data_IF_021390589820
#
_entry.id   IF_021390589820
#
_cell.length_a   1.000
_cell.length_b   1.000
_cell.length_c   1.000
_cell.angle_alpha   90.00
_cell.angle_beta   90.00
_cell.angle_gamma   90.00
#
_symmetry.space_group_name_H-M   'P 1'
#
loop_
_entity.id
_entity.type
_entity.pdbx_description
1 polymer ?
#
# COMPACT_ATOMS: atom_id res chain seq x y z
N UNK A 1 -60.34 58.55 13.59
CA UNK A 1 -61.34 58.06 13.76
C UNK A 1 -61.77 56.29 13.66
N UNK A 2 -62.32 56.05 14.81
CA UNK A 2 -62.41 54.72 14.63
C UNK A 2 -61.30 53.61 14.05
N UNK A 3 -60.27 52.56 15.45
CA UNK A 3 -61.29 51.12 15.49
C UNK A 3 -61.65 50.65 14.84
N UNK A 4 -60.91 48.93 14.54
CA UNK A 4 -61.37 47.85 15.05
C UNK A 4 -60.16 46.79 14.78
N UNK A 5 -59.05 46.04 15.37
CA UNK A 5 -59.43 44.79 16.16
C UNK A 5 -59.36 43.75 15.46
N UNK A 6 -57.99 43.01 16.25
CA UNK A 6 -58.05 41.08 16.20
C UNK A 6 -57.76 40.44 14.52
N UNK A 7 -56.30 40.22 14.85
CA UNK A 7 -56.07 38.64 15.18
C UNK A 7 -56.36 37.54 14.50
N UNK A 8 -55.42 36.74 14.22
CA UNK A 8 -54.69 35.12 14.22
C UNK A 8 -54.77 34.75 13.00
N UNK A 9 -53.20 33.72 12.58
CA UNK A 9 -53.44 32.46 12.21
C UNK A 9 -53.14 31.98 11.04
N UNK A 10 -52.14 31.62 10.22
CA UNK A 10 -51.91 30.34 9.95
C UNK A 10 -52.04 29.89 8.31
N UNK A 11 -51.46 29.24 7.72
CA UNK A 11 -50.57 27.79 6.92
C UNK A 11 -50.02 27.89 6.10
N UNK A 12 -49.08 27.47 5.77
CA UNK A 12 -48.30 26.52 4.68
C UNK A 12 -49.14 26.19 3.42
N UNK A 13 -48.49 26.47 2.44
CA UNK A 13 -48.69 25.34 0.99
C UNK A 13 -47.98 25.69 -0.16
N UNK A 14 -46.40 25.18 -0.61
CA UNK A 14 -46.09 25.05 -1.50
C UNK A 14 -47.02 24.87 -3.02
N UNK A 15 -46.41 25.36 -3.73
CA UNK A 15 -46.04 24.67 -4.97
C UNK A 15 -45.63 25.67 -6.15
N UNK A 16 -44.72 26.28 -6.40
CA UNK A 16 -44.05 26.58 -8.14
C UNK A 16 -43.41 26.06 -8.61
N UNK A 17 -44.23 25.61 -9.77
CA UNK A 17 -43.28 24.61 -10.92
C UNK A 17 -41.86 25.09 -11.77
N UNK A 18 -41.90 24.36 -12.70
CA UNK A 18 -41.15 24.48 -14.19
C UNK A 18 -39.49 24.33 -13.65
N UNK A 19 -39.30 23.65 -14.62
CA UNK A 19 -38.76 23.51 -16.33
C UNK A 19 -37.61 23.60 -16.45
N UNK A 20 -36.66 22.55 -16.83
CA UNK A 20 -35.77 22.77 -18.26
C UNK A 20 -34.54 23.95 -17.98
N UNK A 21 -33.22 23.49 -18.28
CA UNK A 21 -32.58 24.58 -18.82
C UNK A 21 -31.04 23.95 -18.16
N UNK A 22 -30.10 23.20 -18.96
CA UNK A 22 -28.71 23.15 -19.21
C UNK A 22 -27.74 22.99 -17.93
N UNK A 23 -26.86 22.25 -18.40
CA UNK A 23 -25.28 22.40 -18.12
C UNK A 23 -24.95 22.71 -16.31
N UNK A 24 -24.73 21.82 -16.00
CA UNK A 24 -23.06 21.55 -15.12
C UNK A 24 -22.11 20.84 -15.04
N UNK A 25 -20.99 21.05 -14.64
CA UNK A 25 -19.80 20.44 -14.38
C UNK A 25 -20.31 19.94 -13.51
N UNK A 26 -20.02 18.21 -13.75
CA UNK A 26 -19.92 17.74 -12.37
C UNK A 26 -18.68 17.63 -11.92
N UNK A 27 -18.41 18.75 -11.13
CA UNK A 27 -17.47 18.64 -10.26
C UNK A 27 -17.74 17.81 -9.13
N UNK A 28 -16.40 16.94 -9.14
CA UNK A 28 -16.54 15.37 -8.63
C UNK A 28 -15.56 16.28 -7.61
N UNK A 29 -16.40 16.85 -6.09
CA UNK A 29 -15.81 16.67 -5.05
C UNK A 29 -15.92 15.63 -4.34
N UNK A 30 -14.30 14.67 -3.86
CA UNK A 30 -14.13 13.78 -3.65
C UNK A 30 -14.29 14.01 -2.23
N UNK A 31 -15.65 14.63 -0.98
CA UNK A 31 -15.18 14.19 0.53
C UNK A 31 -14.03 12.86 0.29
N UNK A 32 -13.13 13.57 1.03
CA UNK A 32 -12.11 12.63 2.13
C UNK A 32 -12.86 12.06 3.14
N UNK A 33 -13.78 11.14 3.07
CA UNK A 33 -14.10 10.34 3.80
C UNK A 33 -12.91 9.19 4.07
N UNK A 34 -12.02 9.02 4.98
CA UNK A 34 -11.52 8.36 5.73
C UNK A 34 -12.08 6.96 5.87
N UNK A 35 -12.59 6.48 4.68
CA UNK A 35 -13.04 5.11 5.19
C UNK A 35 -11.85 3.78 5.30
N UNK A 36 -11.66 3.13 6.72
CA UNK A 36 -10.99 2.02 6.81
C UNK A 36 -10.98 1.01 5.35
N UNK A 37 -9.80 0.49 5.21
CA UNK A 37 -9.66 -0.30 4.25
C UNK A 37 -9.15 -1.70 4.93
N UNK A 38 -10.37 -2.59 4.97
CA UNK A 38 -10.21 -3.71 5.71
C UNK A 38 -9.68 -4.88 4.46
N UNK A 39 -8.59 -5.33 4.82
CA UNK A 39 -8.07 -6.51 3.86
C UNK A 39 -8.47 -8.27 4.67
N UNK A 40 -8.83 -9.13 3.61
CA UNK A 40 -8.95 -10.72 3.89
C UNK A 40 -7.94 -10.96 3.79
N UNK A 41 -6.93 -11.80 5.48
CA UNK A 41 -5.82 -12.13 5.25
C UNK A 41 -6.05 -13.54 4.23
N UNK A 42 -4.99 -14.11 3.60
CA UNK A 42 -4.67 -15.38 3.32
C UNK A 42 -3.84 -16.22 4.31
N UNK A 43 -3.48 -17.29 3.93
CA UNK A 43 -3.03 -18.13 4.93
C UNK A 43 -0.55 -17.94 5.12
N UNK A 44 -0.61 -17.29 3.82
CA UNK A 44 1.00 -17.40 3.59
C UNK A 44 1.38 -15.92 3.34
N UNK A 45 0.88 -15.31 3.41
CA UNK A 45 1.63 -13.43 3.50
C UNK A 45 0.50 -12.76 4.47
N UNK A 46 1.56 -11.49 5.26
CA UNK A 46 1.40 -11.18 6.15
C UNK A 46 0.02 -9.99 5.51
N UNK A 47 -0.98 -9.16 6.06
CA UNK A 47 -1.93 -8.14 5.67
C UNK A 47 -0.61 -6.74 5.86
N UNK A 48 -0.77 -5.88 5.23
CA UNK A 48 0.01 -4.63 5.17
C UNK A 48 -0.64 -3.43 6.68
N UNK A 49 0.36 -3.20 7.18
CA UNK A 49 -0.36 -1.86 8.19
C UNK A 49 -1.08 -0.79 7.71
N UNK A 50 -2.18 -0.57 8.27
CA UNK A 50 -2.87 0.10 7.69
C UNK A 50 -3.08 0.77 6.23
N UNK A 51 -3.26 -0.58 5.34
CA UNK A 51 -3.37 -0.62 4.06
C UNK A 51 -4.02 0.69 3.04
N UNK A 52 -3.68 0.96 1.90
CA UNK A 52 -4.26 1.66 1.34
C UNK A 52 -5.16 0.90 0.05
N UNK A 53 -6.35 1.27 -0.41
CA UNK A 53 -6.87 1.50 -1.76
C UNK A 53 -6.06 -0.07 -2.77
N UNK A 54 -5.26 0.37 -2.88
CA UNK A 54 -3.98 0.02 -3.94
C UNK A 54 -3.47 -1.18 -3.36
N UNK A 55 -3.08 -0.95 -1.95
CA UNK A 55 -2.37 -2.27 -1.58
C UNK A 55 -3.39 -3.35 -1.21
N UNK A 56 -4.60 -3.34 -0.86
CA UNK A 56 -5.34 -4.01 -1.15
C UNK A 56 -6.16 -5.11 -2.30
N UNK A 57 -5.80 -3.99 -3.54
CA UNK A 57 -6.48 -4.76 -4.47
C UNK A 57 -4.66 -5.63 -5.26
N UNK A 58 -3.55 -4.91 -4.76
CA UNK A 58 -2.45 -6.08 -4.96
C UNK A 58 -2.60 -6.91 -3.86
N UNK A 59 -3.05 -7.24 -2.67
CA UNK A 59 -3.17 -8.19 -1.95
C UNK A 59 -3.73 -9.33 -1.53
N UNK A 60 -5.14 -8.36 -2.98
CA UNK A 60 -6.25 -9.69 -3.54
C UNK A 60 -5.82 -10.51 -4.78
N UNK A 61 -5.15 -9.84 -5.31
CA UNK A 61 -4.11 -10.19 -6.38
C UNK A 61 -3.23 -11.34 -6.03
N UNK A 62 -2.40 -11.39 -5.02
CA UNK A 62 -1.63 -12.14 -4.47
C UNK A 62 -2.49 -13.44 -3.99
N UNK A 63 -3.40 -13.09 -3.35
CA UNK A 63 -4.57 -14.23 -2.57
C UNK A 63 -4.93 -14.96 -3.63
N UNK A 64 -5.27 -14.38 -5.08
CA UNK A 64 -5.68 -15.30 -6.28
C UNK A 64 -4.66 -15.80 -7.30
N UNK A 65 -3.75 -15.32 -6.73
CA UNK A 65 -2.45 -16.22 -7.45
C UNK A 65 -1.87 -17.62 -7.23
N UNK A 66 -2.27 -17.72 -5.53
CA UNK A 66 -2.05 -18.57 -4.38
C UNK A 66 -2.84 -19.58 -5.03
N UNK A 67 -4.33 -19.20 -5.00
CA UNK A 67 -5.33 -20.16 -5.21
C UNK A 67 -5.34 -20.82 -6.59
N UNK A 68 -4.75 -20.16 -7.61
CA UNK A 68 -4.14 -20.67 -8.93
C UNK A 68 -2.82 -21.62 -8.84
N UNK A 69 -1.84 -21.40 -7.97
CA UNK A 69 -0.71 -21.91 -7.96
C UNK A 69 0.00 -21.73 -9.01
N UNK A 70 0.00 -19.85 -9.66
CA UNK A 70 0.63 -19.46 -10.51
C UNK A 70 1.67 -18.52 -10.02
N UNK A 71 2.71 -19.64 -9.87
CA UNK A 71 4.18 -18.91 -9.50
C UNK A 71 4.38 -17.55 -10.43
N UNK A 72 4.42 -16.85 -11.46
CA UNK A 72 4.47 -15.56 -11.92
C UNK A 72 3.76 -14.36 -11.21
N UNK A 73 2.55 -14.93 -11.90
CA UNK A 73 1.17 -13.91 -11.07
C UNK A 73 1.58 -13.41 -9.59
N UNK A 74 2.20 -14.65 -8.68
CA UNK A 74 2.56 -14.37 -7.64
C UNK A 74 3.11 -13.36 -7.54
N UNK A 75 4.54 -14.00 -7.63
CA UNK A 75 5.56 -12.98 -7.96
C UNK A 75 5.35 -11.38 -8.12
N UNK A 76 4.64 -11.46 -9.57
CA UNK A 76 4.01 -10.10 -10.45
C UNK A 76 3.40 -9.25 -8.93
N UNK A 77 2.48 -10.34 -7.97
CA UNK A 77 1.55 -9.43 -7.32
C UNK A 77 2.16 -8.69 -6.23
N UNK A 78 3.35 -9.84 -5.54
CA UNK A 78 3.79 -9.55 -4.23
C UNK A 78 4.81 -8.53 -4.61
N UNK A 79 5.56 -8.30 -6.15
CA UNK A 79 6.14 -7.29 -5.95
C UNK A 79 5.21 -5.60 -6.34
N UNK A 80 4.31 -5.66 -6.77
CA UNK A 80 3.24 -4.54 -6.65
C UNK A 80 2.66 -3.98 -5.29
N UNK A 81 2.30 -5.24 -4.48
CA UNK A 81 2.50 -5.09 -3.01
C UNK A 81 3.60 -4.61 -2.18
N UNK A 82 4.73 -5.16 -2.54
CA UNK A 82 6.04 -4.44 -1.99
C UNK A 82 6.00 -3.20 -2.19
N UNK A 83 5.90 -3.13 -3.43
CA UNK A 83 6.13 -0.94 -4.12
C UNK A 83 5.04 -0.45 -3.39
N UNK A 84 4.31 -0.82 -3.57
CA UNK A 84 2.72 -0.47 -3.20
C UNK A 84 3.00 0.35 -1.49
N UNK A 85 3.52 -0.70 -0.84
CA UNK A 85 3.63 -0.62 1.00
C UNK A 85 5.32 0.35 1.21
N UNK A 86 6.27 -0.38 0.19
CA UNK A 86 7.49 0.54 0.38
C UNK A 86 7.33 1.83 -0.07
N UNK A 87 6.68 2.78 -1.16
CA UNK A 87 6.63 3.57 -1.54
C UNK A 87 5.76 4.80 -1.05
N UNK A 88 4.53 3.86 -0.65
CA UNK A 88 3.84 4.88 0.39
C UNK A 88 4.14 5.49 1.76
N UNK A 89 4.04 6.83 2.23
CA UNK A 89 4.34 7.46 3.55
C UNK A 89 2.85 8.30 3.46
N UNK A 90 2.15 7.79 2.85
CA UNK A 90 1.08 9.15 3.52
C UNK A 90 -0.05 8.49 4.52
N UNK A 91 0.45 6.53 4.71
CA UNK A 91 -0.37 5.80 5.21
C UNK A 91 0.76 5.60 6.73
N UNK A 92 1.61 6.31 6.58
CA UNK A 92 3.23 5.61 7.47
C UNK A 92 2.56 7.19 8.36
N UNK A 93 3.00 6.54 9.78
CA UNK A 93 3.11 7.55 11.64
C UNK A 93 4.36 7.96 11.14
N UNK A 94 5.56 7.63 11.04
CA UNK A 94 6.77 8.16 11.18
C UNK A 94 8.03 7.47 10.12
N UNK A 95 9.43 8.59 10.38
CA UNK A 95 10.24 8.11 9.45
C UNK A 95 10.80 6.31 9.42
N UNK A 96 10.35 6.06 11.14
CA UNK A 96 10.38 4.46 11.91
C UNK A 96 9.41 3.20 10.93
N UNK A 97 8.45 4.06 10.90
CA UNK A 97 7.05 3.03 9.88
C UNK A 97 7.06 2.63 8.76
N UNK A 98 8.37 1.59 8.61
CA UNK A 98 8.81 1.46 7.25
C UNK A 98 7.59 0.04 6.51
N UNK A 99 7.17 0.60 5.39
CA UNK A 99 6.24 -0.45 4.27
C UNK A 99 7.21 -1.43 3.91
N UNK A 100 6.24 -2.58 4.02
CA UNK A 100 7.06 -3.77 2.72
C UNK A 100 7.95 -4.49 3.26
N UNK A 101 8.29 -4.10 4.42
CA UNK A 101 9.42 -4.99 5.12
C UNK A 101 9.06 -6.85 5.44
N UNK A 102 7.87 -7.04 5.37
CA UNK A 102 7.41 -8.39 5.45
C UNK A 102 7.67 -9.38 4.03
N UNK A 103 7.62 -8.82 3.24
CA UNK A 103 8.19 -9.15 2.17
C UNK A 103 10.00 -9.14 2.10
N UNK A 104 10.05 -8.76 2.65
CA UNK A 104 11.80 -8.90 2.73
C UNK A 104 12.38 -10.09 2.99
N UNK A 105 13.40 -10.69 2.47
CA UNK A 105 14.10 -12.34 3.56
C UNK A 105 14.13 -11.30 4.86
N UNK A 106 13.82 -12.65 5.55
CA UNK A 106 13.59 -12.56 7.50
C UNK A 106 15.33 -12.13 7.79
N UNK A 107 15.95 -12.30 7.48
CA UNK A 107 17.38 -12.36 7.53
C UNK A 107 17.82 -10.77 7.36
N UNK A 108 17.30 -10.33 6.29
CA UNK A 108 17.94 -9.37 5.86
C UNK A 108 16.78 -7.93 6.40
N UNK A 109 16.01 -7.84 7.15
CA UNK A 109 14.59 -7.52 7.58
C UNK A 109 15.25 -5.92 8.45
N UNK A 110 16.28 -6.16 9.31
CA UNK A 110 16.79 -4.95 9.87
C UNK A 110 17.64 -3.85 8.88
N UNK A 111 18.12 -4.36 8.13
CA UNK A 111 19.60 -4.34 6.94
C UNK A 111 18.64 -3.04 6.29
N UNK A 112 17.40 -4.03 5.59
CA UNK A 112 16.54 -3.01 4.69
C UNK A 112 15.84 -2.04 5.64
N UNK A 113 14.98 -2.39 6.77
CA UNK A 113 14.70 -1.00 7.68
C UNK A 113 15.50 0.16 7.91
N UNK A 114 16.75 -0.43 8.63
CA UNK A 114 18.28 0.43 8.62
C UNK A 114 18.10 1.54 7.32
N UNK A 115 18.11 0.99 6.17
CA UNK A 115 18.24 1.36 4.66
C UNK A 115 17.66 1.98 4.06
N UNK A 116 16.47 1.67 4.67
CA UNK A 116 14.92 2.70 4.30
C UNK A 116 14.62 3.41 5.19
N UNK A 117 14.82 3.80 6.23
CA UNK A 117 14.91 5.10 7.17
C UNK A 117 15.98 5.91 6.67
N UNK A 118 17.06 5.55 6.24
CA UNK A 118 18.46 6.75 5.81
C UNK A 118 18.14 6.92 4.46
N UNK A 119 17.69 6.12 2.90
CA UNK A 119 17.50 6.47 2.04
C UNK A 119 16.19 6.97 1.36
N UNK A 120 15.07 6.58 2.14
CA UNK A 120 13.68 6.90 1.31
C UNK A 120 12.67 7.46 2.36
N UNK A 121 12.69 7.06 3.68
CA UNK A 121 12.46 7.57 4.87
C UNK A 121 12.30 8.87 5.23
N UNK A 122 13.56 9.32 5.27
CA UNK A 122 14.99 10.25 6.00
C UNK A 122 14.24 11.71 5.72
N UNK A 123 12.93 11.79 4.41
CA UNK A 123 12.50 13.30 4.15
C UNK A 123 10.71 13.11 4.72
N UNK A 124 10.34 12.30 5.30
CA UNK A 124 8.98 12.12 6.09
C UNK A 124 8.91 13.46 6.44
N UNK A 125 9.47 13.29 7.89
CA UNK A 125 8.97 14.75 8.41
C UNK A 125 9.31 15.96 7.48
N UNK A 126 10.33 16.34 7.10
CA UNK A 126 10.29 17.27 6.13
C UNK A 126 9.36 18.00 5.06
N UNK A 127 8.73 16.65 4.28
CA UNK A 127 7.51 16.75 3.96
C UNK A 127 6.49 17.23 4.39
N UNK A 128 6.12 16.08 5.68
CA UNK A 128 4.82 16.76 6.52
C UNK A 128 5.11 18.11 7.00
N UNK A 129 5.86 19.15 7.73
CA UNK A 129 6.78 19.96 7.86
C UNK A 129 6.64 20.95 6.91
N UNK A 130 6.84 21.07 5.73
CA UNK A 130 7.27 22.07 4.74
C UNK A 130 5.86 22.07 3.42
N UNK A 131 5.84 20.89 3.16
CA UNK A 131 4.62 20.38 2.22
C UNK A 131 3.20 20.48 2.78
N UNK A 132 2.91 19.95 3.89
CA UNK A 132 1.93 19.44 4.38
C UNK A 132 1.55 18.00 4.09
N UNK A 133 0.54 17.10 5.21
CA UNK A 133 0.16 15.69 5.62
C UNK A 133 0.09 15.25 4.51
N UNK A 134 -0.73 16.22 3.42
CA UNK A 134 -1.81 15.52 2.06
C UNK A 134 -0.78 15.52 1.20
N UNK A 135 0.76 16.11 1.28
CA UNK A 135 1.49 16.12 0.04
C UNK A 135 2.67 14.84 0.37
N UNK A 136 2.43 14.18 1.36
CA UNK A 136 3.01 12.38 1.55
C UNK A 136 2.85 11.68 0.47
N UNK A 137 3.84 11.53 -0.32
CA UNK A 137 3.54 10.37 -1.57
C UNK A 137 3.02 9.06 -0.94
N UNK A 138 1.51 9.02 -2.12
CA UNK A 138 0.71 7.65 -1.88
C UNK A 138 0.80 7.10 -3.38
N UNK A 139 1.18 5.45 -3.17
CA UNK A 139 0.86 5.13 -4.55
C UNK A 139 -0.03 4.49 -4.88
N UNK A 140 -0.58 5.03 -5.96
CA UNK A 140 -2.13 4.81 -6.46
C UNK A 140 -1.94 3.76 -8.24
N UNK A 141 -0.77 3.38 -7.91
CA UNK A 141 -0.81 1.92 -9.00
C UNK A 141 0.85 2.01 -9.56
N UNK A 142 1.00 0.41 -9.65
CA UNK A 142 2.43 0.25 -10.63
C UNK A 142 2.08 -0.69 -11.43
N UNK A 143 2.76 -0.20 -12.84
CA UNK A 143 2.38 -1.15 -13.94
C UNK A 143 3.77 -2.12 -13.60
N UNK A 144 3.84 -3.29 -14.40
CA UNK A 144 4.70 -4.29 -14.66
C UNK A 144 5.20 -4.02 -15.85
N UNK A 145 6.36 -3.87 -16.39
CA UNK A 145 7.02 -3.48 -17.64
C UNK A 145 7.58 -4.31 -18.12
N UNK A 146 8.01 -5.46 -17.13
CA UNK A 146 8.67 -6.49 -17.65
C UNK A 146 9.08 -7.12 -16.77
N UNK A 147 8.67 -8.92 -16.66
CA UNK A 147 8.55 -10.19 -15.69
C UNK A 147 10.01 -10.84 -16.30
N UNK A 148 10.58 -11.51 -15.68
CA UNK A 148 11.48 -12.69 -16.70
C UNK A 148 12.48 -13.44 -15.59
N UNK A 149 12.32 -14.92 -15.52
CA UNK A 149 12.41 -15.51 -14.79
C UNK A 149 14.25 -15.59 -14.44
N UNK A 150 14.63 -15.81 -13.49
CA UNK A 150 16.12 -15.29 -13.15
C UNK A 150 16.50 -16.41 -11.55
N UNK A 151 18.06 -17.00 -12.10
CA UNK A 151 18.66 -17.30 -10.98
C UNK A 151 18.57 -16.31 -9.89
N UNK A 152 18.16 -16.21 -8.46
CA UNK A 152 19.02 -15.15 -7.46
C UNK A 152 19.56 -15.55 -6.54
N UNK A 153 20.58 -15.18 -6.43
CA UNK A 153 21.58 -15.53 -5.31
C UNK A 153 21.67 -14.60 -4.12
N UNK A 154 21.22 -15.15 -2.88
CA UNK A 154 21.06 -14.46 -1.63
C UNK A 154 22.16 -15.47 -0.41
N UNK A 155 22.59 -15.12 0.18
CA UNK A 155 23.92 -15.41 0.57
C UNK A 155 24.82 -16.53 0.34
N UNK A 156 24.24 -17.63 0.70
CA UNK A 156 25.97 -18.80 -0.30
C UNK A 156 24.76 -19.42 -1.18
N UNK A 157 23.20 -19.03 -1.01
CA UNK A 157 22.69 -20.14 -2.06
C UNK A 157 21.60 -19.51 -3.26
N UNK A 158 21.55 -20.01 -4.31
CA UNK A 158 20.78 -19.63 -5.77
C UNK A 158 19.55 -20.20 -5.45
N UNK A 159 18.22 -19.35 -5.82
CA UNK A 159 16.70 -19.67 -6.04
C UNK A 159 16.48 -19.35 -7.02
N UNK A 160 15.56 -20.25 -7.96
CA UNK A 160 14.72 -20.28 -8.59
C UNK A 160 14.18 -18.43 -7.77
N UNK A 161 13.48 -17.40 -9.13
CA UNK A 161 13.00 -16.19 -9.14
C UNK A 161 12.47 -15.40 -10.41
N UNK A 162 11.98 -13.90 -9.78
CA UNK A 162 12.15 -13.20 -11.26
C UNK A 162 13.29 -11.98 -11.03
N UNK A 163 13.46 -11.55 -11.74
CA UNK A 163 13.70 -9.76 -12.52
C UNK A 163 12.53 -9.58 -12.80
N UNK A 164 11.97 -8.28 -12.19
CA UNK A 164 11.05 -7.22 -12.48
C UNK A 164 10.74 -5.79 -12.50
N UNK A 165 10.28 -5.42 -13.40
CA UNK A 165 10.94 -4.08 -13.59
C UNK A 165 9.61 -3.33 -13.85
N UNK A 166 9.16 -2.20 -13.28
CA UNK A 166 8.04 -1.67 -12.71
C UNK A 166 8.27 0.20 -12.85
N UNK A 167 6.91 0.48 -13.33
CA UNK A 167 6.63 1.94 -12.99
C UNK A 167 5.34 2.29 -12.01
N UNK A 168 5.90 3.28 -11.40
CA UNK A 168 5.47 3.89 -10.37
C UNK A 168 4.02 4.60 -10.19
N UNK A 169 2.78 4.57 -9.97
CA UNK A 169 2.30 5.72 -10.49
C UNK A 169 1.40 6.50 -9.08
N UNK A 170 1.77 7.81 -8.79
CA UNK A 170 1.69 8.35 -7.28
C UNK A 170 0.32 9.23 -7.36
N UNK A 171 -0.32 9.72 -6.40
CA UNK A 171 -1.41 10.40 -6.37
C UNK A 171 -0.42 11.80 -6.61
N UNK A 172 -1.18 12.98 -6.66
CA UNK A 172 -0.65 14.40 -6.68
C UNK A 172 -0.32 14.81 -5.70
N UNK A 173 1.13 15.37 -5.64
CA UNK A 173 1.58 15.43 -4.68
C UNK A 173 2.69 16.10 -4.80
N UNK A 174 3.03 17.46 -4.36
CA UNK A 174 3.96 18.60 -4.49
C UNK A 174 5.81 18.05 -4.24
N UNK A 175 5.71 17.27 -3.56
CA UNK A 175 6.90 16.40 -3.57
C UNK A 175 7.78 15.64 -5.11
N UNK A 176 8.87 16.87 -5.23
CA UNK A 176 9.84 16.18 -6.64
C UNK A 176 10.71 14.89 -6.61
N UNK A 177 11.45 14.08 -7.17
CA UNK A 177 12.17 13.28 -7.18
C UNK A 177 12.18 12.11 -6.82
N UNK A 178 10.75 11.70 -7.07
CA UNK A 178 9.93 10.55 -6.45
C UNK A 178 10.53 9.67 -7.42
N UNK A 179 11.25 8.37 -6.66
CA UNK A 179 11.29 6.96 -7.60
C UNK A 179 10.01 6.84 -8.48
N UNK A 180 10.12 6.90 -9.93
CA UNK A 180 9.10 6.35 -10.86
C UNK A 180 9.58 4.79 -11.29
N UNK A 181 10.95 4.36 -11.64
CA UNK A 181 10.93 3.55 -12.10
C UNK A 181 11.96 2.34 -10.72
N UNK A 182 11.29 1.21 -10.73
CA UNK A 182 12.11 0.46 -10.30
C UNK A 182 12.60 -1.20 -10.36
N UNK A 183 13.55 -2.10 -10.60
CA UNK A 183 13.72 -3.41 -10.78
C UNK A 183 14.00 -4.03 -9.73
N UNK A 184 12.95 -4.88 -9.26
CA UNK A 184 13.40 -6.00 -8.20
C UNK A 184 14.04 -7.14 -8.77
N UNK A 185 14.27 -7.69 -7.56
CA UNK A 185 14.92 -9.71 -7.57
C UNK A 185 14.08 -9.85 -6.68
N UNK A 186 13.45 -11.22 -6.86
CA UNK A 186 12.32 -11.93 -6.03
C UNK A 186 13.16 -13.19 -6.35
N UNK A 187 13.30 -14.47 -4.59
CA UNK A 187 13.71 -15.37 -5.00
C UNK A 187 12.52 -16.33 -4.41
N UNK A 188 12.35 -17.38 -4.82
CA UNK A 188 11.28 -18.79 -4.39
C UNK A 188 11.87 -19.07 -3.12
N UNK A 189 11.47 -18.88 -1.81
CA UNK A 189 12.89 -19.94 -0.86
C UNK A 189 11.81 -19.99 0.28
N UNK A 190 12.26 -21.03 0.94
CA UNK A 190 11.50 -21.77 2.48
C UNK A 190 11.87 -20.01 3.30
N UNK A 191 11.03 -19.40 3.85
CA UNK A 191 11.22 -18.09 4.76
C UNK A 191 10.34 -18.59 5.74
N UNK A 192 10.51 -17.47 7.08
CA UNK A 192 9.83 -17.17 8.26
C UNK A 192 9.58 -15.41 7.85
N UNK A 193 8.16 -14.96 8.25
CA UNK A 193 8.44 -14.16 8.98
C UNK A 193 8.78 -13.27 9.74
N UNK A 194 9.63 -11.99 9.55
CA UNK A 194 10.38 -11.70 10.56
C UNK A 194 10.39 -11.72 12.14
N UNK A 195 9.11 -11.66 12.50
CA UNK A 195 8.59 -12.24 14.48
C UNK A 195 8.94 -13.74 14.37
N UNK A 196 8.61 -14.64 13.67
CA UNK A 196 8.71 -15.52 14.15
C UNK A 196 10.26 -16.16 13.77
N UNK A 197 11.11 -15.75 12.97
CA UNK A 197 12.46 -15.55 12.92
C UNK A 197 13.05 -15.08 14.29
N UNK A 198 12.44 -14.04 15.19
CA UNK A 198 13.15 -13.28 15.97
C UNK A 198 12.85 -14.19 17.55
N UNK A 199 11.73 -14.91 17.77
CA UNK A 199 11.18 -16.07 18.62
C UNK A 199 12.20 -17.18 18.55
N UNK A 200 11.65 -17.76 17.59
CA UNK A 200 12.73 -18.62 17.02
C UNK A 200 14.56 -18.39 17.39
N UNK A 201 15.25 -17.43 16.85
CA UNK A 201 16.30 -17.63 17.47
C UNK A 201 17.12 -16.78 19.15
N UNK A 202 15.60 -16.49 19.75
CA UNK A 202 15.65 -16.17 20.94
C UNK A 202 15.42 -17.80 21.60
N UNK A 203 14.66 -18.46 20.80
CA UNK A 203 14.65 -19.70 21.99
C UNK A 203 13.20 -19.46 22.34
N UNK A 204 11.99 -18.45 22.25
CA UNK A 204 11.02 -18.45 22.79
C UNK A 204 9.63 -19.41 22.21
N UNK A 205 9.75 -19.88 21.16
CA UNK A 205 9.12 -21.46 20.75
C UNK A 205 8.78 -22.42 21.45
N UNK A 206 7.73 -22.59 22.12
CA UNK A 206 7.74 -23.97 22.00
C UNK A 206 7.89 -25.02 20.81
N UNK A 207 7.44 -25.22 19.89
CA UNK A 207 7.46 -25.78 18.83
C UNK A 207 8.19 -24.57 17.55
N UNK A 208 8.86 -25.25 16.93
CA UNK A 208 9.26 -24.60 15.69
C UNK A 208 7.99 -24.71 14.17
N UNK A 209 8.13 -23.60 13.81
CA UNK A 209 6.90 -23.95 12.71
C UNK A 209 7.46 -23.92 11.72
N UNK A 210 6.66 -25.27 10.58
CA UNK A 210 7.72 -25.12 9.42
C UNK A 210 7.11 -23.66 9.00
N UNK A 211 8.52 -23.91 7.81
CA UNK A 211 8.97 -22.39 6.99
C UNK A 211 8.23 -22.03 5.74
N UNK A 212 7.47 -21.47 5.60
CA UNK A 212 6.99 -20.97 4.72
C UNK A 212 7.16 -21.12 3.07
N UNK A 213 6.91 -21.31 2.22
CA UNK A 213 7.45 -21.21 0.60
C UNK A 213 7.20 -19.70 0.19
N UNK A 214 7.53 -19.19 -0.16
CA UNK A 214 7.29 -17.47 -0.27
C UNK A 214 8.44 -16.96 -1.47
N UNK A 215 7.88 -15.81 -2.32
CA UNK A 215 8.61 -15.11 -2.78
C UNK A 215 9.06 -13.79 -2.20
N UNK A 216 10.69 -13.61 -1.80
CA UNK A 216 11.15 -13.01 -0.99
C UNK A 216 11.92 -11.49 -2.08
N UNK A 217 11.60 -9.97 -1.74
CA UNK A 217 12.65 -9.61 -2.21
C UNK A 217 13.83 -9.25 -1.69
N UNK A 218 14.86 -9.63 -2.77
CA UNK A 218 16.25 -9.69 -2.60
C UNK A 218 17.16 -8.50 -3.05
N UNK A 219 16.51 -7.68 -3.98
CA UNK A 219 17.07 -6.41 -4.45
C UNK A 219 16.02 -5.35 -4.61
N UNK A 220 16.05 -4.23 -4.18
CA UNK A 220 15.36 -2.46 -4.57
C UNK A 220 16.57 -2.11 -5.82
N UNK A 221 16.67 -1.95 -6.59
CA UNK A 221 17.55 -0.98 -7.70
C UNK A 221 16.39 0.12 -8.55
#
# INVERSE_FOLDING_TARGET
MSHWMKRSFAALGVCALLMSGCNNAQQAETDSADETVEITANEVYLVPDDPTAYMKTAYDEVSSALNEADEEAEAEAVAKLFIADFFTLSNKTADTDVGGLDYIASESYDDMSLYARYYFYNNYSAIKTNEGEDQLPAVVGVEITSITPADVTYGSSTYSGYEISAQIQYAETSVSDLKSDVTLRLARMDDYDHDTREQMDAGELEEIPEAKNLFRVISLS
#
